data_IF_086611883110
#
_entry.id   IF_086611883110
#
_cell.length_a   1.000
_cell.length_b   1.000
_cell.length_c   1.000
_cell.angle_alpha   90.00
_cell.angle_beta   90.00
_cell.angle_gamma   90.00
#
_symmetry.space_group_name_H-M   'P 1'
#
loop_
_entity.id
_entity.type
_entity.pdbx_description
1 polymer ?
#
# COMPACT_ATOMS: atom_id res chain seq x y z
N UNK A 1 -71.05 -21.37 -38.78
CA UNK A 1 -71.77 -20.37 -38.66
C UNK A 1 -70.35 -19.46 -38.02
N UNK A 2 -70.04 -18.38 -39.36
CA UNK A 2 -68.92 -17.14 -38.88
C UNK A 2 -67.36 -17.72 -38.50
N UNK A 3 -66.59 -17.21 -38.88
CA UNK A 3 -65.45 -16.51 -38.86
C UNK A 3 -64.51 -16.73 -37.09
N UNK A 4 -63.40 -16.59 -37.13
CA UNK A 4 -62.32 -15.28 -38.30
C UNK A 4 -60.88 -16.38 -38.09
N UNK A 5 -59.62 -16.31 -38.88
CA UNK A 5 -58.38 -16.08 -38.78
C UNK A 5 -57.87 -15.27 -38.01
N UNK A 6 -56.91 -14.99 -37.58
CA UNK A 6 -55.77 -14.04 -38.08
C UNK A 6 -54.26 -14.46 -36.85
N UNK A 7 -53.27 -15.04 -37.07
CA UNK A 7 -52.08 -14.60 -37.08
C UNK A 7 -51.49 -14.23 -35.75
N UNK A 8 -50.99 -15.01 -35.06
CA UNK A 8 -50.08 -14.47 -33.92
C UNK A 8 -48.68 -14.52 -34.23
N UNK A 9 -47.83 -12.81 -33.64
CA UNK A 9 -46.90 -11.81 -33.60
C UNK A 9 -45.80 -13.12 -33.33
N UNK A 10 -44.89 -13.02 -34.13
CA UNK A 10 -44.17 -13.49 -33.35
C UNK A 10 -42.65 -12.46 -32.61
N UNK A 11 -42.94 -12.01 -31.50
CA UNK A 11 -41.94 -11.03 -30.65
C UNK A 11 -40.51 -11.63 -30.84
N UNK A 12 -39.84 -10.95 -32.27
CA UNK A 12 -38.39 -10.93 -31.64
C UNK A 12 -38.20 -9.93 -31.12
N UNK A 13 -37.80 -10.26 -29.81
CA UNK A 13 -37.33 -9.09 -28.34
C UNK A 13 -35.78 -9.34 -28.58
N UNK A 14 -35.26 -7.99 -29.70
CA UNK A 14 -33.79 -7.50 -29.91
C UNK A 14 -33.24 -7.17 -28.65
N UNK A 15 -32.49 -8.53 -27.60
CA UNK A 15 -31.50 -7.91 -26.56
C UNK A 15 -30.56 -7.20 -27.12
N UNK A 16 -30.68 -6.27 -27.27
CA UNK A 16 -29.12 -5.08 -27.11
C UNK A 16 -28.52 -5.33 -25.93
N UNK A 17 -27.39 -5.96 -26.07
CA UNK A 17 -26.24 -6.13 -25.01
C UNK A 17 -25.26 -5.39 -24.86
N UNK A 18 -25.70 -4.15 -23.87
CA UNK A 18 -25.00 -3.16 -24.15
C UNK A 18 -23.54 -3.28 -22.82
N UNK A 19 -22.57 -3.52 -23.69
CA UNK A 19 -21.39 -3.70 -23.15
C UNK A 19 -20.85 -2.54 -22.13
N UNK A 20 -21.42 -2.38 -21.14
CA UNK A 20 -20.65 -1.69 -20.06
C UNK A 20 -19.09 -2.22 -20.06
N UNK A 21 -17.47 -1.62 -20.70
CA UNK A 21 -16.75 -1.16 -20.00
C UNK A 21 -16.44 -0.54 -18.76
N UNK A 22 -16.14 -1.57 -17.72
CA UNK A 22 -16.29 -1.19 -16.69
C UNK A 22 -14.15 -0.39 -16.42
N UNK A 23 -13.98 0.68 -16.19
CA UNK A 23 -12.82 0.89 -16.02
C UNK A 23 -11.73 0.27 -14.66
N UNK A 24 -11.03 -0.74 -14.79
CA UNK A 24 -10.63 -1.32 -13.47
C UNK A 24 -9.60 -0.23 -13.10
N UNK A 25 -9.94 0.49 -11.93
CA UNK A 25 -9.58 1.30 -11.20
C UNK A 25 -8.38 0.44 -10.62
N UNK A 26 -7.29 0.96 -10.66
CA UNK A 26 -6.06 0.74 -10.07
C UNK A 26 -6.34 1.00 -8.65
N UNK A 27 -6.54 -0.05 -7.95
CA UNK A 27 -7.00 0.56 -6.36
C UNK A 27 -5.60 0.48 -5.45
N UNK A 28 -4.92 1.21 -5.20
CA UNK A 28 -3.70 1.78 -4.29
C UNK A 28 -4.37 1.07 -3.00
N UNK A 29 -4.84 0.47 -2.67
CA UNK A 29 -5.20 -0.35 -1.89
C UNK A 29 -4.31 -1.56 -1.11
N UNK A 30 -3.63 -1.00 0.23
CA UNK A 30 -2.37 -1.25 0.63
C UNK A 30 -2.91 -3.10 1.18
N UNK A 31 -2.16 -4.09 0.27
CA UNK A 31 -3.27 -4.86 0.60
C UNK A 31 -3.63 -5.59 2.63
N UNK A 32 -4.00 -5.94 2.79
CA UNK A 32 -4.66 -6.23 4.07
C UNK A 32 -3.76 -6.73 4.87
N UNK A 33 -3.05 -5.79 6.23
CA UNK A 33 -2.02 -6.25 7.10
C UNK A 33 -0.58 -6.04 6.89
N UNK A 34 -0.63 -5.27 5.74
CA UNK A 34 1.01 -4.82 5.09
C UNK A 34 1.60 -3.78 6.17
N UNK A 35 0.96 -3.14 6.56
CA UNK A 35 1.18 -2.00 7.46
C UNK A 35 1.65 -2.68 8.74
N UNK A 36 1.22 -3.51 9.37
CA UNK A 36 1.71 -4.18 10.47
C UNK A 36 2.76 -5.00 10.28
N UNK A 37 2.67 -6.02 8.78
CA UNK A 37 3.64 -7.04 8.72
C UNK A 37 5.04 -6.31 8.35
N UNK A 38 5.27 -5.44 7.79
CA UNK A 38 6.52 -4.66 7.19
C UNK A 38 6.50 -3.41 8.37
N UNK A 39 6.23 -2.89 9.57
CA UNK A 39 6.27 -2.03 10.30
C UNK A 39 7.56 -2.00 10.99
N UNK A 40 8.65 -0.75 10.42
CA UNK A 40 9.76 -0.76 11.00
C UNK A 40 9.63 -0.05 12.27
N UNK A 41 10.67 -0.36 13.30
CA UNK A 41 10.83 0.16 14.50
C UNK A 41 10.69 2.04 14.21
N UNK A 42 9.96 3.12 14.93
CA UNK A 42 10.42 4.02 14.86
C UNK A 42 11.38 4.40 15.65
N UNK A 43 12.45 5.67 14.96
CA UNK A 43 13.74 6.59 15.75
C UNK A 43 12.70 7.02 17.05
N UNK A 44 13.68 6.81 18.03
CA UNK A 44 13.52 7.62 19.45
C UNK A 44 13.59 8.86 19.43
N UNK A 45 12.50 9.83 19.01
CA UNK A 45 12.61 11.66 19.64
C UNK A 45 12.92 11.15 21.06
N UNK A 46 14.36 11.71 21.45
CA UNK A 46 15.07 12.15 22.01
C UNK A 46 14.75 13.91 23.01
N UNK A 47 14.03 14.25 22.31
CA UNK A 47 13.97 15.79 22.31
C UNK A 47 12.50 15.73 22.97
N UNK A 48 12.27 16.25 24.76
CA UNK A 48 11.26 17.28 24.95
C UNK A 48 10.18 18.28 24.49
N UNK A 49 10.63 18.77 23.69
CA UNK A 49 9.36 20.27 23.00
C UNK A 49 8.98 19.46 22.10
N UNK A 50 7.99 19.57 22.11
CA UNK A 50 6.44 18.72 21.54
C UNK A 50 6.93 19.51 20.08
N UNK A 51 7.52 20.43 19.34
CA UNK A 51 7.80 20.68 17.96
C UNK A 51 9.33 20.48 17.60
N UNK A 52 10.08 19.83 18.07
CA UNK A 52 11.28 19.37 17.61
C UNK A 52 11.29 18.23 17.58
N UNK A 53 11.76 17.02 16.96
CA UNK A 53 12.10 15.80 16.97
C UNK A 53 13.30 15.70 16.56
N UNK A 54 14.11 15.05 17.34
CA UNK A 54 15.30 14.65 17.75
C UNK A 54 15.86 13.48 18.06
N UNK A 55 16.77 12.82 16.92
CA UNK A 55 16.85 11.57 16.45
C UNK A 55 18.32 11.18 16.44
N UNK A 56 18.83 10.42 17.22
CA UNK A 56 19.98 9.88 16.71
C UNK A 56 20.65 8.20 16.24
N UNK A 57 21.09 8.93 14.77
CA UNK A 57 21.74 7.67 13.48
C UNK A 57 22.75 7.66 13.56
N UNK A 58 23.17 6.45 13.73
CA UNK A 58 24.62 5.89 13.12
C UNK A 58 25.08 5.24 12.39
N UNK A 59 25.78 5.72 11.58
CA UNK A 59 25.83 4.87 10.47
C UNK A 59 26.95 3.21 10.60
N UNK A 60 26.39 2.59 10.59
CA UNK A 60 27.85 1.65 10.67
C UNK A 60 27.05 0.35 9.93
N UNK A 61 28.37 -0.87 9.94
CA UNK A 61 28.21 -2.19 9.18
C UNK A 61 27.46 -2.95 9.90
N UNK A 62 26.74 -3.88 9.46
CA UNK A 62 25.77 -5.01 9.99
C UNK A 62 25.39 -5.68 8.70
N UNK A 63 25.17 -6.91 9.47
CA UNK A 63 24.84 -8.49 8.71
C UNK A 63 24.10 -8.52 8.53
N UNK A 64 23.10 -9.04 7.08
CA UNK A 64 21.47 -9.42 7.52
C UNK A 64 21.59 -10.64 6.13
N UNK A 65 20.73 -11.50 6.59
CA UNK A 65 20.50 -12.42 5.67
C UNK A 65 19.44 -11.98 4.41
N UNK A 66 20.49 -11.67 3.25
CA UNK A 66 19.13 -11.27 2.04
C UNK A 66 18.72 -12.24 1.36
N UNK A 67 20.01 -13.17 0.79
CA UNK A 67 19.46 -14.49 0.27
C UNK A 67 19.54 -15.68 1.27
N UNK A 68 18.82 -16.68 1.07
CA UNK A 68 18.93 -17.74 1.98
C UNK A 68 20.21 -18.93 2.34
N UNK A 69 21.14 -18.48 3.30
CA UNK A 69 22.28 -19.02 3.69
C UNK A 69 23.26 -18.25 3.60
N UNK A 70 23.01 -16.34 2.87
CA UNK A 70 24.20 -15.97 2.58
C UNK A 70 23.95 -14.61 3.36
N UNK A 71 25.18 -14.57 4.61
CA UNK A 71 25.29 -13.56 5.08
C UNK A 71 25.40 -12.05 4.49
N UNK A 72 25.29 -11.17 3.95
CA UNK A 72 25.61 -10.18 3.54
C UNK A 72 26.00 -9.12 4.36
N UNK A 73 27.22 -8.23 4.40
CA UNK A 73 27.54 -7.03 5.48
C UNK A 73 27.25 -5.75 4.63
N UNK A 74 26.36 -4.94 4.82
CA UNK A 74 25.48 -3.74 4.31
C UNK A 74 25.69 -2.50 5.75
N UNK A 75 25.74 -1.38 5.01
CA UNK A 75 25.58 -0.26 5.60
C UNK A 75 24.03 0.07 6.43
N UNK A 76 23.66 0.38 7.13
CA UNK A 76 22.65 0.48 7.82
C UNK A 76 22.25 1.70 9.10
N UNK A 77 21.37 2.13 9.16
CA UNK A 77 21.23 3.36 10.27
C UNK A 77 20.66 2.29 11.31
N UNK A 78 21.50 2.82 12.96
CA UNK A 78 21.10 1.49 14.05
C UNK A 78 21.32 0.68 14.00
N UNK A 79 22.26 0.02 12.67
CA UNK A 79 22.44 -1.57 12.59
C UNK A 79 20.52 -2.25 12.26
N UNK A 80 19.82 -1.36 11.74
CA UNK A 80 18.71 -1.89 11.09
C UNK A 80 18.42 -1.51 9.59
N UNK A 81 17.80 -2.65 8.99
CA UNK A 81 17.31 -3.22 7.83
C UNK A 81 15.87 -3.70 7.70
N UNK A 82 14.81 -2.96 7.07
CA UNK A 82 15.49 -1.11 7.08
C UNK A 82 15.64 -0.76 7.94
N UNK A 83 16.66 0.75 8.12
CA UNK A 83 16.71 1.75 8.96
C UNK A 83 15.71 2.42 9.55
N UNK A 84 15.59 2.89 11.26
CA UNK A 84 14.58 3.12 11.38
C UNK A 84 13.34 4.56 11.15
N UNK A 85 12.41 4.01 10.72
CA UNK A 85 11.69 4.81 10.59
C UNK A 85 11.44 6.35 11.31
N UNK A 86 11.57 7.77 10.77
CA UNK A 86 11.63 8.99 11.28
C UNK A 86 9.67 9.35 11.29
N UNK A 87 9.37 9.62 12.03
CA UNK A 87 8.03 9.97 12.38
C UNK A 87 8.31 11.85 13.27
N UNK A 88 7.71 12.80 12.30
CA UNK A 88 7.28 14.19 12.06
C UNK A 88 6.31 14.28 11.88
N UNK A 89 5.70 15.68 12.59
CA UNK A 89 4.69 16.71 11.75
C UNK A 89 5.17 17.50 11.35
N UNK A 90 4.08 18.16 10.38
CA UNK A 90 4.67 19.72 9.42
C UNK A 90 4.91 20.27 10.73
N UNK A 91 5.77 21.15 9.95
CA UNK A 91 6.20 22.25 11.55
C UNK A 91 6.79 22.01 12.23
N UNK A 92 7.12 21.04 12.34
CA UNK A 92 8.65 20.65 13.03
C UNK A 92 10.08 20.76 13.05
N UNK A 93 10.63 21.08 14.34
CA UNK A 93 11.89 21.21 13.66
C UNK A 93 12.81 19.68 13.74
N UNK A 94 13.58 19.34 12.71
CA UNK A 94 13.78 18.07 12.58
C UNK A 94 15.15 18.05 12.74
N UNK A 95 15.97 17.29 14.03
CA UNK A 95 17.69 17.07 13.95
C UNK A 95 17.95 16.22 14.50
N UNK A 96 19.22 15.82 13.18
CA UNK A 96 19.86 14.49 13.16
C UNK A 96 21.34 13.88 13.66
#
# INVERSE_FOLDING_TARGET
MKERFLRGILWIGMFSFTSTVSSAGVNNENPVGWDQRLRVEAATDVNPDPNIVEVYLTAQETEVEVLPGVMTTVWAYNGQVPGPRIEANVGDTLNL
#
